data_IF_524291441489
#
_entry.id   IF_524291441489
#
_cell.length_a   1.000
_cell.length_b   1.000
_cell.length_c   1.000
_cell.angle_alpha   90.00
_cell.angle_beta   90.00
_cell.angle_gamma   90.00
#
_symmetry.space_group_name_H-M   'P 1'
#
loop_
_entity.id
_entity.type
_entity.pdbx_description
1 polymer ?
#
# COMPACT_ATOMS: atom_id res chain seq x y z
N UNK A 1 -16.18 -1.89 1.58
CA UNK A 1 -14.88 -1.60 0.84
C UNK A 1 -14.55 -0.34 0.98
N UNK A 2 -15.36 0.60 0.77
CA UNK A 2 -15.28 1.96 0.83
C UNK A 2 -15.11 2.68 1.60
N UNK A 3 -15.37 1.87 3.15
CA UNK A 3 -15.11 2.41 4.41
C UNK A 3 -13.46 1.86 4.69
N UNK A 4 -13.19 0.81 4.20
CA UNK A 4 -11.53 0.36 4.03
C UNK A 4 -10.38 1.54 3.43
N UNK A 5 -10.94 1.21 2.32
CA UNK A 5 -10.26 2.48 1.37
C UNK A 5 -10.04 3.94 2.22
N UNK A 6 -11.17 4.25 2.77
CA UNK A 6 -11.20 5.53 3.57
C UNK A 6 -9.95 5.56 4.53
N UNK A 7 -9.70 4.25 5.29
CA UNK A 7 -9.31 4.27 6.44
C UNK A 7 -7.70 3.80 6.08
N UNK A 8 -7.59 3.20 4.91
CA UNK A 8 -5.98 3.43 4.46
C UNK A 8 -5.32 3.88 3.65
N UNK A 9 -6.45 4.72 2.63
CA UNK A 9 -5.94 5.98 1.74
C UNK A 9 -6.11 7.22 2.72
N UNK A 10 -7.04 7.88 2.04
CA UNK A 10 -7.46 9.48 2.48
C UNK A 10 -6.94 9.54 3.57
N UNK A 11 -7.72 9.09 4.72
CA UNK A 11 -8.28 9.19 6.19
C UNK A 11 -6.66 9.47 6.60
N UNK A 12 -5.36 8.31 6.39
CA UNK A 12 -4.19 9.08 7.04
C UNK A 12 -3.93 10.20 6.61
N UNK A 13 -4.31 10.57 5.37
CA UNK A 13 -3.73 11.59 4.80
C UNK A 13 -4.44 12.59 5.39
N UNK A 14 -5.68 12.82 5.68
CA UNK A 14 -5.93 14.13 6.30
C UNK A 14 -5.83 14.05 7.53
N UNK A 15 -5.44 13.13 8.27
CA UNK A 15 -5.43 13.50 9.87
C UNK A 15 -4.16 13.84 9.80
N UNK A 16 -3.04 13.07 9.16
CA UNK A 16 -1.67 13.69 9.75
C UNK A 16 -1.23 15.19 8.34
N UNK A 17 -2.18 15.03 7.93
CA UNK A 17 -1.81 16.47 6.90
C UNK A 17 -0.75 15.97 5.62
N UNK A 18 -0.47 14.21 5.03
CA UNK A 18 0.43 14.34 3.82
C UNK A 18 -0.42 14.91 2.67
N UNK A 19 0.86 15.33 2.16
CA UNK A 19 0.85 16.27 0.56
C UNK A 19 0.24 15.02 -0.44
N UNK A 20 -0.49 15.72 -1.20
CA UNK A 20 -0.27 14.71 -2.97
C UNK A 20 -0.41 13.26 -2.33
N UNK A 21 -1.04 12.79 -1.55
CA UNK A 21 -1.26 11.13 -1.41
C UNK A 21 -2.85 10.96 -0.85
N UNK A 22 -2.88 9.75 -1.48
CA UNK A 22 -4.09 8.79 -1.14
C UNK A 22 -5.54 8.79 -1.97
N UNK A 23 -5.60 9.52 -2.48
CA UNK A 23 -6.38 9.86 -3.96
C UNK A 23 -6.05 9.56 -4.97
N UNK A 24 -6.94 9.14 -6.09
CA UNK A 24 -6.56 8.91 -7.50
C UNK A 24 -6.98 10.37 -8.52
N UNK A 25 -6.10 11.06 -8.14
CA UNK A 25 -6.76 12.40 -8.83
C UNK A 25 -5.27 12.97 -9.89
N UNK A 26 -5.55 14.08 -10.18
CA UNK A 26 -5.06 14.87 -11.22
C UNK A 26 -3.90 15.30 -10.36
N UNK A 27 -2.35 15.40 -10.37
CA UNK A 27 -1.67 16.31 -9.27
C UNK A 27 -1.13 15.10 -8.50
N UNK A 28 -1.95 14.42 -7.97
CA UNK A 28 -1.08 13.32 -6.59
C UNK A 28 -0.33 12.32 -7.31
N UNK A 29 0.51 11.78 -6.21
CA UNK A 29 1.69 11.01 -6.84
C UNK A 29 0.88 9.77 -6.71
N UNK A 30 1.41 9.16 -8.48
CA UNK A 30 0.55 7.59 -8.92
C UNK A 30 0.83 6.67 -8.12
N UNK A 31 0.26 6.32 -6.89
CA UNK A 31 0.67 5.14 -5.67
C UNK A 31 -0.50 4.47 -5.71
N UNK A 32 -0.44 2.88 -6.26
CA UNK A 32 -1.59 2.63 -6.32
C UNK A 32 -1.51 0.50 -5.96
N UNK A 33 -2.17 0.42 -4.85
CA UNK A 33 -2.36 -1.06 -4.90
C UNK A 33 -3.64 -1.47 -5.93
N UNK A 34 -3.61 -2.46 -6.63
CA UNK A 34 -4.58 -3.70 -7.35
C UNK A 34 -4.61 -4.49 -6.77
N UNK A 35 -5.61 -4.95 -6.34
CA UNK A 35 -5.96 -5.99 -5.29
C UNK A 35 -7.31 -6.89 -6.27
N UNK A 36 -7.53 -8.36 -6.04
CA UNK A 36 -7.96 -9.54 -7.07
C UNK A 36 -8.71 -9.39 -5.20
N UNK A 37 -10.45 -9.24 -5.63
CA UNK A 37 -10.81 -9.21 -4.59
C UNK A 37 -11.82 -10.56 -4.47
N UNK A 38 -11.53 -11.63 -5.73
CA UNK A 38 -11.98 -12.90 -5.72
C UNK A 38 -11.06 -14.00 -5.28
N UNK A 39 -9.41 -13.12 -5.48
CA UNK A 39 -8.39 -14.97 -4.94
C UNK A 39 -8.64 -14.71 -3.20
N UNK A 40 -8.34 -16.26 -2.86
CA UNK A 40 -8.38 -16.84 -1.91
C UNK A 40 -7.04 -17.31 -1.59
N UNK A 41 -6.37 -17.21 -0.70
CA UNK A 41 -4.57 -17.07 -0.84
C UNK A 41 -4.67 -17.63 0.61
N UNK A 42 -3.67 -18.91 1.31
CA UNK A 42 -3.41 -19.27 2.58
C UNK A 42 -1.58 -18.29 2.83
N UNK A 43 -1.48 -17.38 3.67
CA UNK A 43 -0.86 -16.77 4.28
C UNK A 43 0.68 -17.75 5.11
N UNK A 44 1.46 -17.01 4.47
CA UNK A 44 2.55 -18.55 5.03
C UNK A 44 3.73 -17.36 5.06
N UNK A 45 4.61 -17.67 5.91
CA UNK A 45 5.65 -17.28 6.59
C UNK A 45 6.79 -16.88 5.25
N UNK A 46 6.86 -17.68 4.18
CA UNK A 46 7.67 -17.49 2.82
C UNK A 46 7.30 -16.51 2.49
N UNK A 47 6.25 -15.87 1.91
CA UNK A 47 5.32 -14.57 1.39
C UNK A 47 5.75 -13.57 1.97
N UNK A 48 6.07 -13.54 3.26
CA UNK A 48 6.95 -12.32 4.35
C UNK A 48 7.62 -11.84 3.78
N UNK A 49 7.94 -10.59 2.92
CA UNK A 49 9.70 -9.85 2.29
C UNK A 49 10.25 -9.24 3.33
N UNK A 50 9.81 -9.25 4.58
CA UNK A 50 10.50 -8.68 5.51
C UNK A 50 11.64 -9.59 5.99
N UNK A 51 12.82 -9.03 6.75
CA UNK A 51 13.31 -9.51 7.12
C UNK A 51 13.19 -10.72 8.21
N UNK A 52 12.68 -10.17 8.89
CA UNK A 52 11.83 -11.20 9.61
C UNK A 52 11.76 -12.73 9.37
N UNK A 53 10.77 -12.71 8.43
CA UNK A 53 10.80 -14.05 7.84
C UNK A 53 9.42 -14.71 8.26
N UNK A 54 8.77 -13.65 9.79
CA UNK A 54 7.45 -14.66 9.95
C UNK A 54 6.09 -13.85 9.80
N UNK A 55 5.39 -13.96 10.05
CA UNK A 55 4.27 -13.81 10.29
C UNK A 55 3.08 -14.42 11.45
N UNK A 56 2.06 -13.28 12.47
CA UNK A 56 1.60 -14.12 13.04
C UNK A 56 0.26 -14.33 12.45
N UNK A 57 -0.09 -14.33 11.51
CA UNK A 57 -1.00 -14.57 9.97
C UNK A 57 -0.88 -15.66 9.25
N UNK A 58 0.21 -16.28 9.75
CA UNK A 58 0.18 -17.78 8.80
C UNK A 58 -0.57 -19.04 8.93
N UNK A 59 -0.78 -19.39 8.25
CA UNK A 59 -2.25 -20.49 8.21
C UNK A 59 -3.47 -20.08 7.59
N UNK A 60 -3.43 -18.60 8.25
CA UNK A 60 -4.58 -17.80 7.44
C UNK A 60 -5.31 -18.43 6.41
N UNK A 61 -6.23 -17.81 5.85
CA UNK A 61 -6.70 -18.57 4.44
C UNK A 61 -7.72 -16.86 4.57
N UNK A 62 -7.25 -16.54 3.26
CA UNK A 62 -8.11 -14.77 3.39
C UNK A 62 -8.81 -14.79 1.95
N UNK A 63 -9.63 -14.03 1.49
CA UNK A 63 -10.22 -13.61 -0.04
C UNK A 63 -9.88 -11.99 -0.20
N UNK A 64 -8.79 -11.87 -1.35
CA UNK A 64 -8.85 -10.32 -1.68
C UNK A 64 -7.63 -10.50 -1.78
N UNK A 65 -6.42 -10.22 -2.23
CA UNK A 65 -5.26 -10.60 -2.37
C UNK A 65 -4.77 -9.29 -3.53
N UNK A 66 -3.61 -9.00 -2.57
CA UNK A 66 -2.90 -7.58 -3.83
C UNK A 66 -1.79 -8.18 -4.60
N UNK A 67 -2.19 -7.75 -6.12
CA UNK A 67 -1.76 -8.63 -7.38
C UNK A 67 -0.68 -7.57 -8.20
N UNK A 68 -1.03 -6.31 -7.29
CA UNK A 68 0.10 -5.23 -7.94
C UNK A 68 0.10 -3.78 -7.46
N UNK A 69 1.54 -3.35 -7.22
CA UNK A 69 1.72 -1.88 -6.44
C UNK A 69 2.91 -1.28 -7.43
N UNK A 70 2.41 -0.23 -7.66
CA UNK A 70 2.61 0.93 -8.22
C UNK A 70 3.17 2.54 -7.52
N UNK A 71 4.29 2.96 -7.26
CA UNK A 71 4.51 3.91 -6.50
C UNK A 71 5.46 4.90 -7.31
N UNK A 72 4.68 6.41 -7.36
CA UNK A 72 4.83 7.21 -8.32
C UNK A 72 4.81 6.52 -9.34
N UNK A 73 4.19 6.34 -10.28
CA UNK A 73 3.83 5.26 -11.94
C UNK A 73 4.69 4.31 -12.05
N UNK A 74 5.40 4.27 -11.09
CA UNK A 74 5.92 2.79 -11.16
C UNK A 74 5.76 1.71 -10.72
N UNK A 75 5.78 0.68 -11.44
CA UNK A 75 5.36 -0.81 -10.92
C UNK A 75 6.83 -1.10 -9.87
N UNK A 76 6.49 -1.73 -8.56
CA UNK A 76 7.30 -2.19 -7.67
C UNK A 76 6.88 -3.76 -7.14
N UNK A 77 5.85 -4.05 -7.68
CA UNK A 77 5.35 -5.66 -7.09
C UNK A 77 3.98 -5.68 -8.44
N UNK A 78 4.90 -7.28 -8.75
CA UNK A 78 3.25 -7.70 -9.79
C UNK A 78 3.25 -9.04 -9.62
N UNK A 79 1.97 -10.02 -9.05
CA UNK A 79 2.14 -11.25 -9.28
C UNK A 79 3.14 -11.88 -7.88
N UNK A 80 3.30 -11.04 -6.77
CA UNK A 80 4.27 -11.46 -5.74
C UNK A 80 5.65 -11.49 -5.92
N UNK A 81 5.86 -10.96 -7.22
CA UNK A 81 7.16 -10.58 -7.47
C UNK A 81 7.72 -8.85 -7.25
N UNK A 82 8.98 -8.28 -6.80
CA UNK A 82 9.57 -7.30 -6.23
C UNK A 82 9.89 -7.03 -7.32
N UNK A 83 9.80 -6.20 -8.16
CA UNK A 83 10.57 -5.36 -9.06
C UNK A 83 10.91 -3.93 -8.86
N UNK A 84 12.36 -3.77 -9.74
CA UNK A 84 12.96 -2.63 -9.66
C UNK A 84 13.63 -2.48 -8.77
N UNK A 85 14.26 -1.07 -8.61
CA UNK A 85 15.44 -1.43 -7.32
C UNK A 85 14.71 -0.02 -6.41
N UNK A 86 14.72 -0.19 -4.72
CA UNK A 86 13.90 0.87 -3.85
C UNK A 86 14.31 2.01 -4.63
N UNK A 87 13.21 3.15 -4.68
CA UNK A 87 13.17 4.54 -4.98
C UNK A 87 11.86 4.73 -4.19
N UNK A 88 12.20 4.24 -2.69
CA UNK A 88 11.49 5.57 -1.79
C UNK A 88 11.56 6.89 -1.43
N UNK A 89 10.73 7.54 -1.16
CA UNK A 89 11.00 9.35 -0.77
C UNK A 89 10.20 9.35 0.27
N UNK A 90 10.82 10.74 1.10
CA UNK A 90 10.07 11.17 2.08
C UNK A 90 8.88 11.72 1.89
N UNK A 91 7.83 11.58 2.56
CA UNK A 91 7.11 11.89 2.50
C UNK A 91 6.55 13.75 2.76
N UNK A 92 6.00 14.37 1.88
CA UNK A 92 5.69 15.69 2.67
C UNK A 92 4.38 15.95 3.61
N UNK A 93 4.45 16.76 4.08
CA UNK A 93 3.48 17.08 5.13
C UNK A 93 2.62 18.72 4.91
N UNK A 94 1.86 19.12 5.17
CA UNK A 94 1.54 20.01 5.11
C UNK A 94 2.57 21.14 6.03
N UNK A 95 2.56 22.13 6.10
CA UNK A 95 3.14 22.94 7.64
C UNK A 95 1.72 23.61 7.82
N UNK A 96 1.22 22.71 9.29
CA UNK A 96 0.88 23.20 10.25
C UNK A 96 0.98 24.46 10.72
N UNK A 97 -0.25 25.74 10.85
CA UNK A 97 -0.12 26.84 11.37
C UNK A 97 0.98 26.40 13.05
N UNK A 98 1.87 26.46 13.05
CA UNK A 98 2.29 26.52 14.64
C UNK A 98 1.92 26.82 15.83
N UNK A 99 2.19 26.16 16.64
CA UNK A 99 0.94 26.67 18.00
C UNK A 99 1.01 27.88 17.84
#
# INVERSE_FOLDING_TARGET
LLRLIDLLCEGPNRLFGIVGKGRLVVGYDADVTLVDLAASREITDDWVAAKCGWTPFAGMTVTGWPVGTIIRGRSVMRDGQLMNEPSGQVMRFYEGAGP
#
